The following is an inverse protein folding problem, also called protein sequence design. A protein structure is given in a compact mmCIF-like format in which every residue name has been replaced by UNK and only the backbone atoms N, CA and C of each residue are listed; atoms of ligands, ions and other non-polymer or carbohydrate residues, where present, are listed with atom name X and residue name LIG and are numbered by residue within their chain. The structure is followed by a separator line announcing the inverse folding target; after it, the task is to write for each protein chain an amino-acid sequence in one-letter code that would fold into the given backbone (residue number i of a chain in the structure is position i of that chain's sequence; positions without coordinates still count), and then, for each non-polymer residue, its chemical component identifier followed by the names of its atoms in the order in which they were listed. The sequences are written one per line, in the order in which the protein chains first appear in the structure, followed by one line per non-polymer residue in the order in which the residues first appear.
data_IF_479255840660
#
_entry.id   IF_479255840660
#
_cell.length_a   1.000
_cell.length_b   1.000
_cell.length_c   1.000
_cell.angle_alpha   90.00
_cell.angle_beta   90.00
_cell.angle_gamma   90.00
#
_symmetry.space_group_name_H-M   'P 1'
#
loop_
_entity.id
_entity.type
_entity.pdbx_description
1 polymer ?
#
# COMPACT_ATOMS: atom_id res chain seq x y z
N UNK A 1 3.02 26.90 -12.25
CA UNK A 1 1.96 27.04 -11.87
C UNK A 1 1.59 24.85 -11.34
N UNK A 2 1.77 24.57 -10.43
CA UNK A 2 1.59 22.95 -10.25
C UNK A 2 0.51 22.56 -10.47
N UNK A 3 -0.04 21.54 -11.05
CA UNK A 3 -1.17 20.81 -11.43
C UNK A 3 -1.72 20.56 -9.79
N UNK A 4 -2.89 20.80 -8.89
CA UNK A 4 -3.52 20.43 -7.79
C UNK A 4 -4.11 19.29 -8.58
N UNK A 5 -4.52 18.43 -7.42
CA UNK A 5 -5.21 16.83 -7.16
C UNK A 5 -7.15 17.21 -8.20
N UNK A 6 -7.40 18.57 -7.72
CA UNK A 6 -8.39 18.78 -8.01
C UNK A 6 -8.15 19.71 -9.97
N UNK A 7 -7.50 19.89 -10.09
CA UNK A 7 -7.04 19.60 -11.72
C UNK A 7 -7.11 18.26 -12.44
N UNK A 8 -6.49 17.57 -11.53
CA UNK A 8 -6.77 16.13 -12.15
C UNK A 8 -7.88 15.67 -12.46
N UNK A 9 -8.54 16.18 -11.47
CA UNK A 9 -10.14 15.46 -11.17
C UNK A 9 -11.19 16.21 -12.49
N UNK A 10 -10.95 17.15 -12.38
CA UNK A 10 -11.86 18.10 -13.34
C UNK A 10 -11.15 18.00 -14.88
N UNK A 11 -9.86 16.99 -15.34
CA UNK A 11 -9.91 17.55 -16.66
C UNK A 11 -10.66 17.00 -17.55
N UNK A 12 -10.78 17.01 -18.85
CA UNK A 12 -11.96 16.36 -19.21
C UNK A 12 -11.08 16.29 -21.00
N UNK A 13 -11.00 15.22 -21.49
CA UNK A 13 -10.68 15.14 -22.90
C UNK A 13 -11.16 15.14 -24.15
N UNK A 14 -11.06 15.66 -25.27
CA UNK A 14 -11.60 15.45 -26.42
C UNK A 14 -12.04 13.98 -26.68
N UNK A 15 -13.03 13.87 -27.14
CA UNK A 15 -12.98 12.88 -28.18
C UNK A 15 -12.51 12.14 -29.00
N UNK A 16 -11.80 11.10 -29.99
CA UNK A 16 -11.16 11.35 -31.12
C UNK A 16 -11.14 12.20 -32.18
N UNK A 17 -11.35 12.28 -33.03
CA UNK A 17 -11.33 12.50 -34.16
C UNK A 17 -11.85 11.28 -35.29
N UNK A 18 -13.30 11.62 -35.84
CA UNK A 18 -13.90 10.22 -36.26
C UNK A 18 -13.18 9.93 -37.45
N UNK A 19 -13.17 8.16 -37.20
CA UNK A 19 -12.00 7.35 -37.55
C UNK A 19 -10.53 7.41 -37.45
N UNK A 20 -10.48 7.82 -36.30
CA UNK A 20 -8.88 7.75 -35.61
C UNK A 20 -9.63 6.85 -34.37
N UNK A 21 -8.41 5.71 -33.41
CA UNK A 21 -8.85 5.12 -32.69
C UNK A 21 -8.66 6.07 -31.24
N UNK A 22 -8.93 6.34 -29.85
CA UNK A 22 -8.45 6.84 -28.89
C UNK A 22 -8.16 5.56 -28.02
N UNK A 23 -7.69 6.03 -26.88
CA UNK A 23 -7.47 5.72 -25.58
C UNK A 23 -9.17 5.11 -24.85
N UNK A 24 -8.56 3.67 -24.07
CA UNK A 24 -9.86 3.69 -23.68
C UNK A 24 -10.20 4.06 -22.29
N UNK A 25 -11.31 4.84 -22.03
CA UNK A 25 -11.85 5.61 -21.09
C UNK A 25 -12.14 5.29 -19.68
N UNK A 26 -12.08 3.96 -19.73
CA UNK A 26 -12.20 3.28 -18.09
C UNK A 26 -10.74 3.30 -17.67
N UNK A 27 -9.72 2.74 -19.09
CA UNK A 27 -8.62 3.13 -18.25
C UNK A 27 -7.55 4.09 -17.92
N UNK A 28 -8.46 5.13 -18.90
CA UNK A 28 -7.48 6.44 -18.10
C UNK A 28 -8.20 7.20 -17.24
N UNK A 29 -9.66 6.62 -16.63
CA UNK A 29 -10.03 7.43 -15.74
C UNK A 29 -9.05 6.41 -14.79
N UNK A 30 -9.37 4.98 -14.48
CA UNK A 30 -8.84 4.69 -13.44
C UNK A 30 -7.26 4.55 -13.18
N UNK A 31 -6.44 5.34 -14.33
CA UNK A 31 -5.14 6.11 -14.35
C UNK A 31 -4.73 7.00 -13.63
N UNK A 32 -5.83 7.85 -14.42
CA UNK A 32 -5.91 9.62 -13.35
C UNK A 32 -6.29 9.50 -11.76
N UNK A 33 -7.14 8.80 -11.41
CA UNK A 33 -7.17 8.16 -10.15
C UNK A 33 -6.10 7.60 -9.35
N UNK A 34 -5.25 6.83 -9.65
CA UNK A 34 -3.64 6.66 -9.19
C UNK A 34 -3.65 7.85 -8.98
N UNK A 35 -3.08 8.56 -10.31
CA UNK A 35 -2.22 10.36 -10.47
C UNK A 35 -2.95 11.08 -9.11
N UNK A 36 -4.02 10.97 -8.83
CA UNK A 36 -4.39 12.00 -7.99
C UNK A 36 -4.37 11.64 -6.58
N UNK A 37 -4.46 10.32 -6.32
CA UNK A 37 -3.97 9.54 -5.13
C UNK A 37 -2.59 9.98 -4.66
N UNK A 38 -1.81 9.86 -5.34
CA UNK A 38 0.13 9.73 -5.03
C UNK A 38 0.42 11.60 -5.07
N UNK A 39 -0.78 12.19 -6.48
CA UNK A 39 -0.28 13.62 -6.27
C UNK A 39 -0.57 14.34 -4.70
N UNK A 40 -1.96 13.57 -4.17
CA UNK A 40 -2.47 14.09 -3.11
C UNK A 40 -1.39 13.41 -1.97
N UNK A 41 -0.79 12.44 -1.59
CA UNK A 41 0.09 12.01 -0.87
C UNK A 41 1.92 12.34 -1.35
N UNK A 42 1.92 12.87 -1.98
CA UNK A 42 3.31 14.00 -2.63
C UNK A 42 3.04 15.62 -1.81
N UNK A 43 1.93 16.00 -2.35
CA UNK A 43 1.80 17.50 -1.58
C UNK A 43 1.85 16.96 0.16
N UNK A 44 1.14 16.30 0.69
CA UNK A 44 0.74 16.47 2.04
C UNK A 44 2.57 15.71 2.47
N UNK A 45 3.38 14.67 2.27
CA UNK A 45 4.37 14.64 2.10
C UNK A 45 5.40 15.55 2.42
N UNK A 46 5.53 16.75 1.33
CA UNK A 46 6.12 17.88 0.90
C UNK A 46 5.53 18.66 2.35
N UNK A 47 4.23 18.79 2.28
CA UNK A 47 4.42 19.70 3.57
C UNK A 47 4.98 19.19 5.10
N UNK A 48 4.73 18.13 5.18
CA UNK A 48 5.31 17.35 6.85
C UNK A 48 6.66 17.61 6.35
N UNK A 49 7.44 17.03 5.58
CA UNK A 49 8.92 17.31 5.32
C UNK A 49 9.57 18.48 5.26
N UNK A 50 8.70 19.55 4.42
CA UNK A 50 8.91 21.18 5.04
C UNK A 50 8.41 21.58 6.33
N UNK A 51 7.41 21.26 6.85
CA UNK A 51 7.42 21.22 8.85
C UNK A 51 8.60 20.78 9.24
N UNK A 52 8.78 19.75 8.84
CA UNK A 52 10.24 19.34 9.70
C UNK A 52 11.42 19.91 9.45
N UNK A 53 12.07 20.32 8.24
CA UNK A 53 12.96 20.94 7.85
C UNK A 53 12.19 22.70 8.92
N UNK A 54 11.69 23.27 9.06
CA UNK A 54 11.43 24.15 9.59
C UNK A 54 11.73 24.03 11.25
N UNK A 55 11.15 23.06 11.65
CA UNK A 55 11.69 22.56 13.44
C UNK A 55 12.62 22.43 13.52
N UNK A 56 13.52 21.45 12.29
CA UNK A 56 14.58 21.50 12.59
C UNK A 56 15.48 22.92 12.55
N UNK A 57 15.18 23.84 11.56
CA UNK A 57 15.73 24.75 11.83
C UNK A 57 15.35 25.94 12.90
N UNK A 58 14.67 25.75 13.44
CA UNK A 58 14.20 26.41 14.99
C UNK A 58 14.80 25.52 16.11
N UNK A 59 14.88 24.21 15.94
CA UNK A 59 15.89 23.87 17.28
C UNK A 59 17.31 24.07 16.91
N UNK A 60 17.96 24.18 15.55
CA UNK A 60 19.34 24.41 15.36
C UNK A 60 19.36 25.94 15.56
N UNK A 61 18.23 26.87 15.19
CA UNK A 61 18.34 28.32 15.62
C UNK A 61 18.50 28.53 17.20
N UNK A 62 17.87 27.64 17.87
CA UNK A 62 17.37 27.38 19.48
C UNK A 62 18.77 26.67 19.91
N UNK A 63 19.29 25.68 19.28
CA UNK A 63 20.49 25.48 19.82
C UNK A 63 21.60 26.59 19.51
N UNK A 64 21.68 26.73 18.59
CA UNK A 64 22.46 27.91 18.09
C UNK A 64 22.96 29.62 19.47
N UNK A 65 21.35 29.19 19.76
CA UNK A 65 20.86 30.45 20.77
C UNK A 65 21.08 30.09 22.10
N UNK A 66 21.37 28.65 22.45
CA UNK A 66 21.24 28.20 23.82
C UNK A 66 23.25 27.90 23.81
N UNK A 67 23.86 27.51 22.58
CA UNK A 67 24.86 27.28 22.46
C UNK A 67 25.92 28.15 22.61
N UNK A 68 24.86 29.48 21.85
CA UNK A 68 25.68 31.20 22.10
C UNK A 68 24.53 31.59 23.05
N UNK A 69 25.46 31.05 24.85
CA UNK A 69 24.85 31.87 25.88
C UNK A 69 25.33 33.27 25.02
N UNK A 70 24.60 34.50 25.14
CA UNK A 70 25.32 35.53 25.02
C UNK A 70 26.66 35.29 25.59
N UNK A 71 27.49 35.44 25.02
CA UNK A 71 28.44 36.08 25.01
C UNK A 71 27.98 37.88 25.22
N UNK A 72 27.23 37.84 26.53
CA UNK A 72 27.33 39.08 27.40
C UNK A 72 28.72 39.46 26.61
N UNK A 73 28.98 40.35 26.00
CA UNK A 73 29.85 40.84 25.95
C UNK A 73 30.86 40.85 27.30
N UNK A 74 32.03 39.93 27.55
CA UNK A 74 32.79 40.05 28.33
C UNK A 74 32.71 41.84 28.35
N UNK A 75 32.93 42.21 29.49
CA UNK A 75 32.99 43.96 29.08
C UNK A 75 34.52 44.21 28.55
N UNK A 76 34.67 44.46 27.81
CA UNK A 76 36.04 44.24 27.23
C UNK A 76 36.52 45.66 28.24
N UNK A 77 37.55 44.84 29.15
CA UNK A 77 38.06 45.87 30.50
C UNK A 77 39.21 46.62 29.37
N UNK A 78 38.30 47.65 28.81
CA UNK A 78 38.75 48.93 28.26
C UNK A 78 39.59 48.77 29.89
N UNK A 79 40.77 48.93 29.92
CA UNK A 79 41.37 49.03 31.16
C UNK A 79 41.60 50.51 31.57
N UNK A 80 40.67 50.55 32.27
CA UNK A 80 40.84 51.71 33.77
C UNK A 80 41.97 52.04 33.67
N UNK A 81 42.18 53.54 33.39
CA UNK A 81 43.80 53.78 33.48
C UNK A 81 44.17 53.53 34.52
N UNK A 82 45.12 52.29 34.79
CA UNK A 82 45.28 52.13 36.09
C UNK A 82 45.99 54.02 36.56
N UNK A 83 45.75 54.36 37.91
CA UNK A 83 46.13 55.25 38.43
C UNK A 83 47.11 56.05 38.30
N UNK A 84 47.88 56.72 37.14
CA UNK A 84 48.88 56.97 36.34
C UNK A 84 50.22 56.88 37.24
N UNK A 85 50.61 55.78 37.61
CA UNK A 85 51.84 55.23 38.70
C UNK A 85 52.64 57.16 38.87
N UNK A 86 52.74 57.39 39.79
CA UNK A 86 53.06 58.84 39.99
C UNK A 86 54.68 58.44 39.64
N UNK A 87 55.06 59.19 38.55
CA UNK A 87 56.12 59.09 37.99
C UNK A 87 57.43 58.90 39.32
N UNK A 88 57.79 58.04 39.16
CA UNK A 88 59.15 58.07 40.78
C UNK A 88 59.95 58.69 40.45
N UNK A 89 60.08 60.26 40.41
CA UNK A 89 61.07 61.41 40.41
C UNK A 89 61.21 61.19 41.70
N UNK A 90 62.64 61.55 42.65
CA UNK A 90 63.35 60.92 43.49
C UNK A 90 62.49 61.51 44.96
N UNK A 91 61.61 61.60 45.99
CA UNK A 91 61.64 61.66 47.06
C UNK A 91 62.94 61.59 47.88
N UNK A 92 63.97 62.63 48.06
CA UNK A 92 64.99 62.64 48.81
C UNK A 92 64.92 61.38 50.18
N UNK A 93 65.77 60.77 50.79
CA UNK A 93 65.82 59.70 51.63
C UNK A 93 65.62 60.45 52.98
N UNK A 94 64.75 60.37 53.70
CA UNK A 94 64.80 60.56 55.29
C UNK A 94 65.97 59.61 56.07
N UNK A 95 66.96 60.42 56.97
CA UNK A 95 68.04 59.68 57.57
C UNK A 95 67.81 58.60 58.31
N UNK A 96 68.26 57.60 58.39
CA UNK A 96 68.63 56.66 58.98
C UNK A 96 67.55 55.77 59.97
N UNK A 97 67.09 54.60 59.08
CA UNK A 97 66.27 53.76 59.99
C UNK A 97 66.95 53.16 60.96
N UNK A 98 66.76 53.03 62.02
CA UNK A 98 67.45 52.06 62.88
C UNK A 98 67.06 50.70 62.92
N UNK A 99 67.96 50.07 62.90
CA UNK A 99 67.91 49.08 62.77
C UNK A 99 66.88 47.86 63.26
N UNK A 100 66.33 48.42 64.14
CA UNK A 100 65.08 47.88 65.14
C UNK A 100 63.95 48.12 63.95
N UNK A 101 63.76 49.04 62.96
CA UNK A 101 62.35 49.24 62.21
C UNK A 101 62.42 48.72 60.82
N UNK A 102 63.61 48.29 60.35
CA UNK A 102 63.96 47.53 59.07
C UNK A 102 63.59 45.99 59.68
N UNK A 103 64.27 45.30 60.75
CA UNK A 103 63.55 43.64 61.36
C UNK A 103 62.44 43.63 61.61
N UNK A 104 61.78 44.73 62.14
CA UNK A 104 59.98 44.57 62.01
C UNK A 104 59.21 45.08 60.66
N UNK A 105 59.84 45.38 59.51
CA UNK A 105 59.75 45.72 58.13
C UNK A 105 59.38 44.35 57.53
N UNK A 106 60.84 43.62 57.70
CA UNK A 106 61.84 42.10 57.28
C UNK A 106 60.52 41.52 57.89
N UNK A 107 60.11 41.29 58.95
CA UNK A 107 59.19 39.93 60.11
C UNK A 107 58.32 40.24 59.16
N UNK A 108 57.43 41.67 58.84
CA UNK A 108 55.87 41.72 58.56
C UNK A 108 56.05 41.58 57.06
N UNK A 109 57.29 41.50 56.22
CA UNK A 109 57.17 41.19 54.92
C UNK A 109 57.73 39.34 54.53
N UNK A 110 57.74 39.21 55.47
CA UNK A 110 57.95 37.28 55.50
C UNK A 110 56.21 36.78 56.18
N UNK A 111 55.57 37.69 57.39
CA UNK A 111 54.05 37.18 57.40
C UNK A 111 53.46 37.23 56.22
N UNK A 112 53.56 38.39 55.88
CA UNK A 112 53.06 38.56 54.71
C UNK A 112 52.73 37.33 53.36
N UNK A 113 54.42 37.23 53.22
CA UNK A 113 54.58 35.98 52.03
C UNK A 113 53.86 34.85 52.30
N UNK A 114 54.28 34.50 53.69
CA UNK A 114 53.48 33.20 54.02
C UNK A 114 52.34 33.38 53.84
N UNK A 115 51.56 34.40 54.34
CA UNK A 115 49.94 34.10 53.98
C UNK A 115 49.86 34.15 52.46
N UNK A 116 50.65 34.78 51.84
CA UNK A 116 50.10 34.78 50.19
C UNK A 116 50.28 33.45 49.97
N UNK A 117 51.85 32.86 50.36
CA UNK A 117 51.72 31.35 50.07
C UNK A 117 50.64 30.40 49.90
N UNK A 118 50.84 30.58 51.38
CA UNK A 118 49.43 29.57 51.88
C UNK A 118 47.93 29.77 51.02
N UNK A 119 47.26 31.18 51.01
CA UNK A 119 46.44 31.60 50.16
C UNK A 119 46.48 30.85 49.10
N UNK A 120 47.54 30.57 47.88
CA UNK A 120 47.81 30.24 46.71
C UNK A 120 47.67 28.74 46.60
N UNK A 121 48.37 28.00 47.66
CA UNK A 121 48.27 26.79 47.93
C UNK A 121 47.05 26.36 47.81
N UNK A 122 45.96 26.89 48.97
CA UNK A 122 44.93 27.00 49.31
C UNK A 122 43.30 26.66 47.79
N UNK A 123 43.67 27.83 47.56
CA UNK A 123 43.37 28.35 45.81
C UNK A 123 43.38 27.22 45.13
N UNK A 124 44.85 26.61 44.83
CA UNK A 124 45.16 25.83 43.84
C UNK A 124 45.04 24.67 44.42
N UNK A 125 44.51 24.17 45.37
CA UNK A 125 44.29 23.15 46.04
C UNK A 125 42.56 22.88 45.63
N UNK A 126 42.14 23.71 45.70
CA UNK A 126 40.56 23.68 45.87
C UNK A 126 39.89 23.97 44.16
N UNK A 127 40.78 24.47 43.14
CA UNK A 127 40.64 24.47 42.43
C UNK A 127 40.77 23.57 41.25
N UNK A 128 41.89 22.13 41.89
CA UNK A 128 42.33 20.76 41.31
C UNK A 128 40.60 19.92 41.98
N UNK A 129 40.38 20.67 43.33
CA UNK A 129 39.63 19.66 43.54
C UNK A 129 37.64 19.74 43.14
N UNK A 130 37.56 20.68 42.62
CA UNK A 130 36.78 21.40 41.52
C UNK A 130 36.77 20.65 40.04
N UNK A 131 38.22 20.84 39.61
CA UNK A 131 38.61 20.12 38.21
C UNK A 131 37.83 18.27 38.60
N UNK A 132 38.32 18.22 39.78
CA UNK A 132 38.00 16.66 39.72
C UNK A 132 36.65 16.89 40.01
N UNK A 133 35.92 16.88 40.64
CA UNK A 133 34.51 16.70 41.00
C UNK A 133 33.89 17.05 39.52
N UNK A 134 34.52 18.22 39.23
CA UNK A 134 33.32 18.35 37.23
C UNK A 134 33.87 17.76 36.68
N UNK A 135 35.23 16.83 36.28
CA UNK A 135 35.23 16.09 35.73
C UNK A 135 34.56 14.36 35.97
N UNK A 136 34.30 14.18 37.15
CA UNK A 136 34.10 12.81 37.60
C UNK A 136 32.25 13.33 37.81
N UNK A 137 31.98 14.30 38.18
CA UNK A 137 30.29 14.08 37.01
C UNK A 137 30.06 14.42 35.60
N UNK A 138 31.64 14.63 34.97
CA UNK A 138 30.75 14.98 33.61
C UNK A 138 30.88 13.44 33.09
N UNK A 139 31.72 12.55 33.36
CA UNK A 139 32.25 11.49 33.49
C UNK A 139 31.03 10.13 33.25
N UNK A 140 30.44 10.35 34.97
CA UNK A 140 28.92 10.14 35.28
C UNK A 140 27.92 10.74 34.35
N UNK A 141 27.90 11.52 33.88
CA UNK A 141 26.60 12.12 32.70
C UNK A 141 26.99 11.38 31.63
N UNK A 142 28.00 11.35 31.21
CA UNK A 142 28.25 10.49 30.07
C UNK A 142 28.25 9.27 29.84
N UNK A 143 28.21 8.64 30.97
CA UNK A 143 28.28 6.99 31.11
C UNK A 143 26.47 7.11 30.97
N UNK A 144 25.97 7.51 31.99
CA UNK A 144 24.22 7.73 32.20
C UNK A 144 23.67 7.49 30.62
N UNK A 145 24.13 8.79 29.65
CA UNK A 145 23.69 9.22 28.64
C UNK A 145 23.91 7.81 27.58
N UNK A 146 25.03 7.19 27.64
CA UNK A 146 25.47 6.25 26.69
C UNK A 146 24.77 5.17 27.27
N UNK A 147 24.45 4.55 28.21
CA UNK A 147 23.55 3.35 29.20
C UNK A 147 22.71 3.72 28.56
N UNK A 148 21.81 5.17 28.69
CA UNK A 148 20.71 5.18 27.81
C UNK A 148 19.93 4.86 26.48
N UNK A 149 20.84 5.24 25.83
CA UNK A 149 21.07 5.55 24.24
C UNK A 149 21.55 3.85 24.35
N UNK A 150 21.89 3.08 24.94
CA UNK A 150 22.17 1.61 24.52
C UNK A 150 21.10 0.84 24.82
N UNK A 151 20.32 1.07 25.89
CA UNK A 151 19.30 0.78 26.29
C UNK A 151 18.09 0.77 25.05
N UNK A 152 17.89 2.05 24.64
CA UNK A 152 17.15 2.71 23.65
C UNK A 152 16.77 2.04 22.43
N UNK A 153 18.49 2.02 21.87
CA UNK A 153 18.77 1.19 20.79
C UNK A 153 18.23 -0.66 21.01
N UNK A 154 18.74 -0.87 21.99
CA UNK A 154 18.24 -1.99 22.28
C UNK A 154 16.57 -2.59 21.92
N UNK A 155 15.97 -1.92 22.93
CA UNK A 155 14.70 -1.69 22.92
C UNK A 155 13.85 -1.23 21.08
N UNK A 156 14.58 -0.30 20.54
CA UNK A 156 14.10 -0.59 19.36
C UNK A 156 14.52 -1.18 18.08
N UNK A 157 15.23 -2.25 18.31
CA UNK A 157 16.08 -3.06 17.96
C UNK A 157 14.75 -4.57 17.87
N UNK A 158 14.59 -4.77 19.28
CA UNK A 158 13.70 -5.54 20.13
C UNK A 158 12.28 -5.13 19.31
N UNK A 159 12.26 -4.47 19.32
CA UNK A 159 10.45 -3.68 18.63
C UNK A 159 10.60 -4.09 17.26
N UNK A 160 11.42 -3.91 16.46
CA UNK A 160 11.80 -3.68 15.01
C UNK A 160 11.66 -5.22 14.74
N UNK A 161 12.49 -6.20 15.31
CA UNK A 161 12.45 -7.83 14.72
C UNK A 161 11.14 -8.27 15.43
N UNK A 162 10.06 -8.04 16.85
CA UNK A 162 9.11 -8.59 16.51
C UNK A 162 7.85 -7.87 16.01
N UNK A 163 8.35 -6.90 15.41
CA UNK A 163 7.09 -6.11 13.93
C UNK A 163 7.37 -7.26 12.63
N UNK A 164 8.74 -7.20 12.69
CA UNK A 164 9.59 -7.83 11.41
C UNK A 164 8.40 -9.24 11.45
N UNK A 165 8.59 -10.39 12.61
CA UNK A 165 8.01 -11.73 13.11
C UNK A 165 6.41 -11.85 12.91
N UNK A 166 6.22 -10.54 13.48
CA UNK A 166 4.30 -10.80 13.44
C UNK A 166 4.58 -10.61 12.02
N UNK A 167 4.52 -9.80 11.02
CA UNK A 167 4.60 -9.25 9.63
C UNK A 167 4.55 -10.15 8.78
N UNK A 168 5.36 -11.28 9.42
CA UNK A 168 5.91 -12.80 8.47
C UNK A 168 4.66 -13.16 8.69
N UNK A 169 4.43 -13.48 10.19
CA UNK A 169 3.43 -14.85 11.02
C UNK A 169 1.99 -14.24 9.69
N UNK A 170 2.22 -13.43 9.96
CA UNK A 170 0.56 -12.11 9.18
C UNK A 170 0.20 -12.96 7.47
N UNK A 171 1.77 -12.51 7.02
CA UNK A 171 1.73 -12.89 5.48
C UNK A 171 1.52 -14.32 4.91
N UNK A 172 2.29 -15.00 6.08
CA UNK A 172 2.42 -16.43 5.78
C UNK A 172 0.92 -17.03 5.75
N UNK A 173 0.42 -16.15 7.22
CA UNK A 173 -1.00 -17.16 7.27
C UNK A 173 -1.73 -16.30 6.21
N UNK A 174 -2.09 -15.54 5.82
CA UNK A 174 -3.05 -14.65 4.74
C UNK A 174 -2.67 -15.51 3.72
N UNK A 175 -1.50 -16.32 2.75
CA UNK A 175 -0.95 -16.71 1.54
C UNK A 175 -1.76 -18.10 2.22
N UNK A 176 -1.33 -18.54 2.99
CA UNK A 176 -1.99 -20.33 3.45
C UNK A 176 -3.76 -20.00 3.03
N UNK A 177 -4.86 -19.04 3.86
CA UNK A 177 -5.95 -18.52 3.61
C UNK A 177 -6.02 -18.56 2.32
N UNK A 178 -5.67 -17.66 1.32
CA UNK A 178 -5.70 -17.59 -0.34
C UNK A 178 -5.39 -18.67 -0.62
N UNK A 179 -4.35 -19.77 -0.93
CA UNK A 179 -4.76 -20.55 -1.45
C UNK A 179 -4.95 -22.02 -0.74
N UNK A 180 -5.76 -21.83 0.30
CA UNK A 180 -6.99 -22.90 0.79
C UNK A 180 -8.18 -22.09 0.15
N UNK A 181 -8.44 -21.38 0.09
CA UNK A 181 -9.77 -20.66 -0.98
C UNK A 181 -9.40 -20.74 -2.42
N UNK A 182 -8.40 -20.81 -2.93
CA UNK A 182 -8.28 -20.94 -4.52
C UNK A 182 -8.41 -22.41 -5.01
N UNK A 183 -7.91 -23.28 -3.88
CA UNK A 183 -7.79 -25.00 -3.79
C UNK A 183 -9.50 -25.28 -3.90
N UNK A 184 -9.87 -24.48 -3.05
CA UNK A 184 -11.20 -24.64 -2.75
C UNK A 184 -12.43 -24.55 -3.75
N UNK A 185 -12.27 -23.04 -4.23
CA UNK A 185 -12.94 -22.66 -5.14
C UNK A 185 -12.16 -23.43 -6.68
N UNK A 186 -11.13 -24.22 -6.71
CA UNK A 186 -10.85 -24.66 -8.00
C UNK A 186 -11.72 -25.97 -8.03
N UNK A 187 -11.97 -26.90 -6.87
CA UNK A 187 -12.80 -28.06 -6.70
C UNK A 187 -14.04 -27.47 -6.40
N UNK A 188 -14.65 -26.51 -6.38
CA UNK A 188 -16.13 -26.19 -6.77
C UNK A 188 -16.24 -26.27 -8.10
N UNK A 189 -15.35 -25.16 -9.21
CA UNK A 189 -15.14 -25.25 -10.55
C UNK A 189 -15.17 -26.52 -11.13
N UNK A 190 -14.78 -27.45 -11.13
CA UNK A 190 -14.26 -28.47 -11.52
C UNK A 190 -15.31 -30.03 -10.81
N UNK A 191 -16.00 -29.77 -9.54
CA UNK A 191 -17.51 -30.42 -9.57
C UNK A 191 -18.54 -29.89 -10.64
N UNK A 192 -18.25 -29.01 -10.54
CA UNK A 192 -19.95 -28.03 -11.08
C UNK A 192 -19.59 -28.37 -12.89
N UNK A 193 -18.27 -28.11 -13.35
CA UNK A 193 -17.79 -28.62 -14.61
C UNK A 193 -18.73 -29.91 -14.98
N UNK A 194 -18.09 -30.92 -14.21
CA UNK A 194 -18.50 -32.63 -13.96
C UNK A 194 -19.89 -32.95 -13.95
N UNK A 195 -20.70 -32.09 -13.22
CA UNK A 195 -22.28 -32.52 -12.98
C UNK A 195 -22.27 -31.97 -14.17
N UNK A 196 -22.03 -31.07 -15.24
CA UNK A 196 -22.84 -29.98 -16.15
C UNK A 196 -22.43 -30.61 -17.25
N UNK A 197 -21.41 -31.37 -17.24
CA UNK A 197 -21.08 -32.95 -18.17
C UNK A 197 -21.87 -33.86 -18.13
N UNK A 198 -21.70 -34.34 -17.19
CA UNK A 198 -22.80 -35.33 -17.13
C UNK A 198 -24.10 -35.38 -17.48
N UNK A 199 -24.86 -33.99 -17.15
CA UNK A 199 -26.15 -33.40 -17.51
C UNK A 199 -26.25 -33.53 -18.61
N UNK A 200 -25.38 -32.81 -19.95
CA UNK A 200 -25.25 -32.77 -21.07
C UNK A 200 -24.60 -33.58 -21.53
N UNK A 201 -24.27 -34.69 -21.69
CA UNK A 201 -24.22 -35.74 -21.76
C UNK A 201 -25.40 -37.24 -21.61
N UNK A 202 -25.63 -37.17 -20.54
CA UNK A 202 -27.04 -38.13 -20.45
C UNK A 202 -28.12 -37.19 -21.49
N UNK A 203 -28.54 -35.78 -21.62
CA UNK A 203 -29.28 -35.07 -22.60
C UNK A 203 -29.17 -35.29 -23.95
N UNK A 204 -27.83 -35.35 -24.04
CA UNK A 204 -27.36 -36.14 -25.51
C UNK A 204 -27.50 -37.40 -25.71
N UNK A 205 -27.60 -38.41 -25.13
CA UNK A 205 -27.61 -39.45 -25.44
C UNK A 205 -28.87 -40.08 -25.28
N UNK A 206 -30.27 -39.07 -24.61
CA UNK A 206 -31.42 -39.45 -24.67
C UNK A 206 -32.08 -38.99 -26.25
N UNK A 207 -31.09 -37.55 -26.44
CA UNK A 207 -31.91 -36.97 -27.83
C UNK A 207 -31.23 -37.66 -29.06
N UNK A 208 -30.32 -38.51 -28.91
CA UNK A 208 -29.53 -39.52 -30.39
C UNK A 208 -30.58 -40.74 -29.81
N UNK A 209 -30.59 -41.07 -28.75
CA UNK A 209 -31.93 -42.73 -29.33
C UNK A 209 -33.21 -42.27 -29.47
N UNK A 210 -33.86 -40.76 -29.31
CA UNK A 210 -34.87 -40.33 -29.97
C UNK A 210 -34.98 -40.34 -31.26
N UNK A 211 -33.58 -39.74 -32.15
CA UNK A 211 -33.47 -39.32 -33.41
C UNK A 211 -33.41 -40.90 -34.19
N UNK A 212 -32.85 -42.05 -33.46
CA UNK A 212 -32.86 -43.20 -33.80
C UNK A 212 -34.19 -43.75 -34.08
N UNK A 213 -35.01 -43.99 -33.02
CA UNK A 213 -36.24 -44.19 -32.99
C UNK A 213 -37.15 -43.41 -33.78
N UNK A 214 -36.94 -41.76 -34.29
CA UNK A 214 -37.73 -41.39 -35.24
C UNK A 214 -37.01 -41.63 -36.89
N UNK A 215 -36.39 -42.35 -36.86
CA UNK A 215 -35.71 -43.01 -37.86
C UNK A 215 -36.22 -43.82 -38.40
N UNK A 216 -36.50 -45.10 -37.58
CA UNK A 216 -37.46 -46.28 -37.49
C UNK A 216 -38.88 -45.85 -37.87
N UNK A 217 -39.30 -45.22 -37.05
CA UNK A 217 -40.72 -44.90 -37.24
C UNK A 217 -40.94 -44.09 -38.75
N UNK A 218 -40.14 -43.51 -39.69
CA UNK A 218 -39.58 -42.89 -40.61
C UNK A 218 -39.47 -43.88 -41.86
N UNK A 219 -39.11 -44.90 -41.38
CA UNK A 219 -38.78 -46.11 -42.48
C UNK A 219 -40.17 -46.86 -42.56
N UNK A 220 -40.44 -47.21 -41.13
CA UNK A 220 -41.94 -48.26 -41.11
C UNK A 220 -42.98 -47.79 -42.05
N UNK A 221 -42.94 -46.07 -41.34
CA UNK A 221 -44.56 -45.19 -41.83
C UNK A 221 -44.45 -45.22 -43.29
N UNK A 222 -43.16 -44.91 -44.01
CA UNK A 222 -42.68 -44.87 -45.47
C UNK A 222 -43.24 -46.44 -46.25
N UNK A 223 -42.96 -47.42 -45.17
CA UNK A 223 -43.04 -48.92 -46.02
C UNK A 223 -44.48 -49.02 -46.11
N UNK A 224 -45.14 -48.90 -44.91
CA UNK A 224 -46.94 -48.98 -44.35
C UNK A 224 -47.22 -48.47 -46.05
N UNK A 225 -47.26 -46.99 -45.77
CA UNK A 225 -47.39 -45.99 -46.65
C UNK A 225 -47.48 -46.71 -47.97
N UNK A 226 -46.37 -46.69 -48.41
CA UNK A 226 -46.11 -47.15 -50.10
C UNK A 226 -46.64 -48.90 -50.19
N UNK A 227 -46.80 -49.80 -49.09
CA UNK A 227 -47.66 -51.28 -49.54
C UNK A 227 -49.17 -50.58 -49.25
N UNK A 228 -49.54 -49.77 -48.69
CA UNK A 228 -51.12 -49.01 -48.72
C UNK A 228 -51.36 -48.79 -50.11
N UNK A 229 -50.44 -47.61 -50.57
CA UNK A 229 -51.04 -47.03 -51.64
C UNK A 229 -50.70 -48.33 -53.15
N UNK A 230 -50.21 -49.24 -52.60
CA UNK A 230 -49.80 -50.17 -53.99
C UNK A 230 -51.05 -50.81 -53.83
N UNK A 231 -51.61 -51.43 -52.85
CA UNK A 231 -53.02 -52.20 -52.59
C UNK A 231 -53.95 -51.62 -52.90
N UNK A 232 -54.38 -50.27 -52.48
CA UNK A 232 -54.75 -49.31 -53.24
C UNK A 232 -54.95 -49.62 -54.79
N UNK A 233 -54.09 -48.94 -55.17
CA UNK A 233 -53.89 -49.24 -57.11
C UNK A 233 -54.05 -50.41 -57.29
N UNK A 234 -53.70 -51.51 -56.99
CA UNK A 234 -54.04 -52.99 -57.51
C UNK A 234 -55.58 -53.08 -56.86
N UNK A 235 -56.41 -52.65 -56.28
CA UNK A 235 -57.83 -52.71 -55.80
C UNK A 235 -58.81 -52.19 -57.26
N UNK A 236 -58.18 -50.93 -57.37
CA UNK A 236 -58.54 -50.14 -58.42
C UNK A 236 -58.32 -50.60 -59.72
N UNK A 237 -56.93 -51.50 -60.17
CA UNK A 237 -56.82 -52.43 -61.46
C UNK A 237 -58.04 -53.70 -61.35
N UNK A 238 -58.01 -54.04 -60.23
CA UNK A 238 -59.15 -55.31 -60.25
C UNK A 238 -60.76 -54.41 -60.52
N UNK A 239 -60.79 -53.25 -59.53
CA UNK A 239 -62.37 -52.99 -59.88
C UNK A 239 -62.59 -52.69 -62.02
N UNK A 240 -61.36 -51.79 -62.15
CA UNK A 240 -61.06 -51.31 -63.40
C UNK A 240 -61.58 -52.68 -64.55
N UNK A 241 -60.87 -53.61 -64.04
CA UNK A 241 -61.02 -55.11 -64.40
C UNK A 241 -62.42 -54.83 -63.94
N UNK A 242 -63.47 -55.06 -63.36
CA UNK A 242 -64.60 -55.19 -63.36
C UNK A 242 -65.84 -54.34 -64.12
N UNK A 243 -65.47 -53.68 -65.33
CA UNK A 243 -66.61 -52.81 -65.56
C UNK A 243 -67.29 -54.42 -66.53
N UNK A 244 -68.96 -54.37 -66.39
CA UNK A 244 -69.38 -55.46 -66.32
C UNK A 244 -69.27 -55.27 -68.24
N UNK A 245 -68.92 -56.33 -68.87
CA UNK A 245 -68.96 -56.80 -70.73
C UNK A 245 -70.71 -56.60 -71.04
N UNK A 246 -71.14 -55.34 -71.66
CA UNK A 246 -72.90 -55.17 -71.30
C UNK A 246 -73.32 -56.10 -72.62
N UNK A 247 -74.20 -57.19 -71.62
CA UNK A 247 -74.54 -58.71 -72.34
C UNK A 247 -76.18 -58.19 -72.90
N UNK A 248 -76.15 -57.23 -73.88
CA UNK A 248 -77.44 -56.86 -74.34
C UNK A 248 -77.49 -56.49 -76.17
N UNK A 249 -77.49 -57.79 -77.05
CA UNK A 249 -78.10 -57.57 -78.15
C UNK A 249 -78.68 -58.77 -78.35
N UNK A 250 -79.45 -59.28 -78.26
CA UNK A 250 -80.51 -60.52 -79.27
C UNK A 250 -81.87 -60.55 -78.60
N UNK A 251 -82.98 -59.37 -79.05
CA UNK A 251 -84.19 -58.93 -79.98
C UNK A 251 -84.52 -60.46 -80.66
N UNK A 252 -85.88 -60.65 -80.60
CA UNK A 252 -87.17 -60.43 -80.15
C UNK A 252 -88.18 -61.46 -80.06
N UNK A 253 -89.19 -60.73 -79.93
CA UNK A 253 -90.61 -61.73 -80.12
C UNK A 253 -91.66 -62.34 -79.13
N UNK A 254 -92.44 -60.90 -78.85
CA UNK A 254 -93.87 -61.26 -79.17
C UNK A 254 -94.76 -61.81 -77.92
N UNK A 255 -95.35 -60.89 -77.27
CA UNK A 255 -96.69 -60.58 -77.13
C UNK A 255 -97.35 -61.57 -76.42
N UNK A 256 -98.14 -61.21 -75.66
CA UNK A 256 -99.52 -61.44 -74.95
C UNK A 256 -100.61 -62.78 -74.23
N UNK A 257 -101.30 -62.51 -73.65
CA UNK A 257 -102.38 -62.78 -72.92
C UNK A 257 -102.84 -62.55 -71.53
N UNK A 258 -102.90 -61.25 -71.02
CA UNK A 258 -104.70 -61.37 -70.89
C UNK A 258 -104.88 -62.42 -69.16
N UNK A 259 -105.46 -62.52 -67.91
CA UNK A 259 -106.49 -60.98 -67.87
C UNK A 259 -107.01 -61.26 -66.29
N UNK A 260 -107.27 -59.98 -65.62
CA UNK A 260 -108.14 -60.42 -64.73
C UNK A 260 -108.06 -60.00 -63.28
N UNK A 261 -108.27 -59.48 -62.03
CA UNK A 261 -109.00 -58.25 -61.87
C UNK A 261 -109.31 -57.99 -60.65
N UNK A 262 -110.08 -57.39 -60.17
CA UNK A 262 -110.48 -56.85 -59.12
C UNK A 262 -109.90 -57.48 -57.58
#
# INVERSE_FOLDING_TARGET
MPLTPADVHNVAFSKPPIGKRGYNEDEVDAFLDLVEAELTRLIEENTDLRQRVQELDQELTAARAGGAAPTTAMPVYEPEPEPAAPAAQPATAPPGLNEEQAMKAARVLSLAQDTADRLTSTAKAESEKLLADARANAEQILGDARRQADSTIAEARQRADAMLADAQTRAETQLRQAQEKADALQADAERKHSEIMGTINQQRTVLEGRLEQLRTFEREYRTRLKTYLESQLEELGQRGSAAPVDSSATSEGFSQFNQGSN
#
